data_IF_743002308423
#
_entry.id   IF_743002308423
#
_cell.length_a   1.000
_cell.length_b   1.000
_cell.length_c   1.000
_cell.angle_alpha   90.00
_cell.angle_beta   90.00
_cell.angle_gamma   90.00
#
_symmetry.space_group_name_H-M   'P 1'
#
loop_
_entity.id
_entity.type
_entity.pdbx_description
1 polymer ?
#
# COMPACT_ATOMS: atom_id res chain seq x y z
N UNK A 1 -14.35 20.09 2.83
CA UNK A 1 -12.79 19.90 3.68
C UNK A 1 -12.92 18.32 3.63
N UNK A 2 -13.70 16.85 4.27
CA UNK A 2 -13.55 15.88 4.42
C UNK A 2 -13.55 15.09 2.87
N UNK A 3 -14.21 15.43 1.97
CA UNK A 3 -13.61 14.80 0.86
C UNK A 3 -12.35 15.18 0.27
N UNK A 4 -11.64 16.24 0.21
CA UNK A 4 -9.83 16.68 0.26
C UNK A 4 -9.18 15.80 1.14
N UNK A 5 -9.81 15.88 2.02
CA UNK A 5 -8.93 15.08 2.82
C UNK A 5 -8.82 13.41 2.51
N UNK A 6 -9.84 12.68 2.17
CA UNK A 6 -10.23 11.55 1.61
C UNK A 6 -9.30 11.61 0.55
N UNK A 7 -9.26 12.10 -0.52
CA UNK A 7 -8.83 12.07 -1.97
C UNK A 7 -7.03 12.09 -1.36
N UNK A 8 -6.55 13.03 -0.58
CA UNK A 8 -5.57 13.00 -0.24
C UNK A 8 -4.95 11.73 0.48
N UNK A 9 -5.61 11.27 1.16
CA UNK A 9 -4.79 9.71 1.73
C UNK A 9 -4.96 8.65 0.88
N UNK A 10 -6.26 9.00 -0.13
CA UNK A 10 -6.31 7.60 -1.43
C UNK A 10 -4.99 7.91 -2.47
N UNK A 11 -4.53 9.36 -2.33
CA UNK A 11 -3.83 9.38 -3.75
C UNK A 11 -2.17 9.01 -2.97
N UNK A 12 -2.03 9.69 -1.71
CA UNK A 12 -1.15 9.29 -0.84
C UNK A 12 -0.88 7.94 -0.79
N UNK A 13 -1.37 6.77 -0.62
CA UNK A 13 -1.80 5.49 -0.21
C UNK A 13 -1.15 4.63 -2.03
N UNK A 14 -1.99 5.29 -2.89
CA UNK A 14 -1.79 5.13 -4.49
C UNK A 14 -0.21 5.04 -4.59
N UNK A 15 -0.12 6.26 -4.46
CA UNK A 15 1.54 6.40 -4.46
C UNK A 15 2.94 5.91 -3.70
N UNK A 16 2.16 5.74 -2.49
CA UNK A 16 3.26 5.35 -1.78
C UNK A 16 3.37 3.80 -2.07
N UNK A 17 2.00 2.79 -2.46
CA UNK A 17 1.66 1.66 -2.86
C UNK A 17 2.25 1.52 -4.21
N UNK A 18 2.74 2.17 -5.24
CA UNK A 18 3.39 2.43 -6.16
C UNK A 18 4.50 2.11 -6.48
N UNK A 19 5.28 3.74 -5.26
CA UNK A 19 6.78 3.16 -4.77
C UNK A 19 7.36 2.02 -4.70
N UNK A 20 6.59 1.44 -3.81
CA UNK A 20 6.90 -0.15 -2.64
C UNK A 20 6.57 -1.05 -3.68
N UNK A 21 5.73 -1.10 -4.63
CA UNK A 21 5.43 -2.08 -6.01
C UNK A 21 7.23 -1.86 -6.53
N UNK A 22 7.29 -0.82 -7.19
CA UNK A 22 8.50 -0.64 -8.19
C UNK A 22 9.80 -1.16 -7.00
N UNK A 23 9.73 -0.62 -5.66
CA UNK A 23 11.24 -1.47 -5.02
C UNK A 23 11.27 -2.83 -5.17
N UNK A 24 10.01 -3.70 -4.71
CA UNK A 24 9.48 -4.96 -5.21
C UNK A 24 10.17 -5.49 -6.85
N UNK A 25 9.75 -4.81 -7.78
CA UNK A 25 9.97 -5.38 -8.86
C UNK A 25 11.63 -4.95 -9.48
N UNK A 26 12.32 -4.23 -8.76
CA UNK A 26 13.41 -4.03 -8.89
C UNK A 26 14.08 -4.75 -8.31
N UNK A 27 13.99 -5.70 -7.12
CA UNK A 27 14.77 -6.86 -6.29
C UNK A 27 15.12 -5.67 -5.29
N UNK A 28 14.61 -4.60 -4.99
CA UNK A 28 16.06 -3.83 -4.31
C UNK A 28 14.73 -3.83 -2.43
N UNK A 29 14.08 -4.56 -2.27
CA UNK A 29 13.05 -4.86 -1.30
C UNK A 29 14.27 -4.86 0.36
N UNK A 30 15.38 -5.44 0.33
CA UNK A 30 16.09 -6.06 1.09
C UNK A 30 17.64 -4.91 1.10
N UNK A 31 17.46 -4.28 0.03
CA UNK A 31 18.40 -3.08 -0.50
C UNK A 31 18.91 -2.41 1.59
N UNK A 32 19.88 -2.18 1.97
CA UNK A 32 20.15 -1.23 2.97
C UNK A 32 20.20 0.20 2.69
N UNK A 33 19.92 0.47 1.93
CA UNK A 33 19.94 1.92 1.54
C UNK A 33 18.67 2.73 0.66
N UNK A 34 17.74 1.81 0.08
CA UNK A 34 16.59 2.02 -0.19
C UNK A 34 15.29 1.04 -0.43
N UNK A 35 15.70 -0.12 0.50
CA UNK A 35 14.78 -0.95 1.18
C UNK A 35 14.13 -1.04 2.26
N UNK A 36 13.65 -1.66 2.16
CA UNK A 36 13.15 -1.71 4.02
C UNK A 36 13.75 -3.03 5.41
N UNK A 37 13.77 -2.55 6.21
CA UNK A 37 14.32 -3.26 7.07
C UNK A 37 13.43 -4.57 7.65
N UNK A 38 14.75 -5.15 6.95
CA UNK A 38 14.46 -6.99 7.04
C UNK A 38 15.29 -7.53 7.63
N UNK A 39 14.51 -9.22 8.01
CA UNK A 39 15.66 -10.08 9.02
C UNK A 39 17.06 -10.33 8.71
N UNK A 40 18.03 -10.44 8.65
CA UNK A 40 19.04 -10.73 8.54
C UNK A 40 19.32 -11.82 8.12
N UNK A 41 18.04 -13.03 8.71
CA UNK A 41 18.25 -14.35 7.50
C UNK A 41 17.74 -14.77 5.97
N UNK A 42 16.63 -13.41 6.25
CA UNK A 42 15.76 -13.18 4.65
C UNK A 42 16.74 -12.33 3.81
N UNK A 43 18.00 -11.54 4.14
CA UNK A 43 18.86 -10.55 4.04
C UNK A 43 20.09 -12.04 3.06
N UNK A 44 20.08 -12.83 3.63
CA UNK A 44 21.39 -13.75 3.31
C UNK A 44 20.96 -15.22 2.57
N UNK A 45 19.64 -15.47 2.42
CA UNK A 45 19.13 -16.60 1.30
C UNK A 45 18.82 -15.83 -0.02
N UNK A 46 19.30 -15.90 -1.23
CA UNK A 46 18.79 -15.24 -2.23
C UNK A 46 17.56 -15.73 -2.38
N UNK A 47 16.62 -17.07 -2.45
CA UNK A 47 15.44 -17.73 -2.66
C UNK A 47 14.28 -16.28 -1.55
N UNK A 48 14.76 -16.28 -0.41
CA UNK A 48 14.31 -15.41 0.36
C UNK A 48 14.05 -14.19 -0.24
N UNK A 49 14.71 -13.60 -0.12
CA UNK A 49 15.12 -12.33 -1.35
C UNK A 49 14.05 -12.07 -2.10
N UNK A 50 13.77 -13.39 -3.26
CA UNK A 50 13.19 -12.89 -4.24
C UNK A 50 11.92 -13.41 -3.99
N UNK A 51 11.24 -13.89 -2.92
CA UNK A 51 10.20 -14.21 -2.04
C UNK A 51 9.34 -12.62 -1.93
N UNK A 52 11.00 -12.05 -0.64
CA UNK A 52 10.25 -10.81 -0.45
C UNK A 52 9.60 -9.75 -1.37
N UNK A 53 10.62 -10.13 -2.01
CA UNK A 53 10.42 -9.12 -3.21
C UNK A 53 9.39 -8.86 -4.20
N UNK A 54 8.69 -10.72 -4.52
CA UNK A 54 7.68 -11.01 -5.15
C UNK A 54 6.60 -10.55 -4.35
N UNK A 55 6.34 -10.97 -2.79
CA UNK A 55 5.73 -10.21 -2.25
C UNK A 55 5.09 -8.82 -1.84
N UNK A 56 6.14 -8.01 -1.53
CA UNK A 56 5.93 -6.29 -1.66
C UNK A 56 5.57 -5.87 -3.43
N UNK A 57 5.87 -6.31 -4.67
CA UNK A 57 5.56 -5.89 -5.91
C UNK A 57 4.08 -6.35 -5.77
N UNK A 58 3.45 -7.72 -5.61
CA UNK A 58 2.62 -8.03 -6.31
C UNK A 58 1.38 -7.13 -5.13
N UNK A 59 1.33 -7.76 -3.53
CA UNK A 59 0.60 -6.50 -2.89
C UNK A 59 0.60 -5.03 -2.78
N UNK A 60 1.45 -4.43 -2.83
CA UNK A 60 1.56 -3.27 -2.75
C UNK A 60 1.22 -2.58 -4.29
N UNK A 61 0.97 -3.31 -5.43
CA UNK A 61 0.73 -3.01 -6.57
C UNK A 61 -0.77 -3.17 -6.76
N UNK A 62 -1.34 -3.92 -5.80
CA UNK A 62 -2.96 -4.65 -5.47
C UNK A 62 -3.21 -3.09 -5.36
N UNK A 63 -2.74 -3.17 -3.77
CA UNK A 63 -3.08 -1.65 -2.72
C UNK A 63 -3.40 -0.30 -3.71
N UNK A 64 -2.28 -0.34 -4.38
CA UNK A 64 -2.18 0.98 -5.57
C UNK A 64 -3.39 1.18 -6.47
N UNK A 65 -3.69 -0.07 -6.85
CA UNK A 65 -4.87 -0.12 -8.15
C UNK A 65 -5.90 -0.06 -6.96
N UNK A 66 -6.64 -0.39 -5.86
CA UNK A 66 -7.55 -0.25 -5.09
C UNK A 66 -7.41 1.11 -4.25
N UNK A 67 -6.45 1.91 -4.25
CA UNK A 67 -6.13 3.12 -3.83
C UNK A 67 -6.48 4.63 -4.69
N UNK A 68 -6.25 4.32 -6.36
CA UNK A 68 -6.64 5.23 -7.06
C UNK A 68 -8.17 5.07 -7.57
N UNK A 69 -9.04 3.94 -7.38
CA UNK A 69 -10.34 3.90 -7.48
C UNK A 69 -11.24 4.63 -7.00
N UNK A 70 -10.74 4.90 -5.28
CA UNK A 70 -11.97 6.08 -4.82
C UNK A 70 -11.45 7.74 -5.40
N UNK A 71 -10.70 7.58 -6.19
CA UNK A 71 -10.61 9.09 -6.58
C UNK A 71 -11.08 9.58 -7.62
N UNK A 72 -12.04 8.62 -8.68
CA UNK A 72 -12.63 9.20 -9.43
C UNK A 72 -13.91 9.87 -8.89
N UNK A 73 -14.98 9.21 -7.80
CA UNK A 73 -15.95 9.83 -7.29
C UNK A 73 -15.83 10.99 -6.06
N UNK A 74 -14.76 10.66 -5.65
CA UNK A 74 -13.97 11.97 -4.73
C UNK A 74 -13.42 13.26 -5.46
N UNK A 75 -13.23 13.00 -6.55
CA UNK A 75 -12.80 13.53 -7.31
C UNK A 75 -13.76 14.41 -8.50
N UNK A 76 -14.68 13.79 -8.97
CA UNK A 76 -16.42 14.38 -9.71
C UNK A 76 -16.88 15.25 -8.45
N UNK A 77 -16.87 15.06 -7.08
CA UNK A 77 -17.80 15.37 -6.06
C UNK A 77 -16.36 16.49 -5.95
N UNK A 78 -14.99 16.65 -5.82
CA UNK A 78 -14.34 17.77 -5.60
C UNK A 78 -14.80 19.15 -6.66
N UNK A 79 -14.38 18.96 -8.06
CA UNK A 79 -14.70 19.49 -8.81
C UNK A 79 -15.97 19.90 -8.98
N UNK A 80 -17.05 19.23 -8.69
CA UNK A 80 -18.67 19.79 -9.00
C UNK A 80 -19.23 21.27 -8.18
N UNK A 81 -18.35 21.80 -7.45
CA UNK A 81 -18.18 23.24 -6.90
C UNK A 81 -19.51 23.40 -5.77
N UNK A 82 -19.35 21.66 -5.51
CA UNK A 82 -20.93 21.86 -4.30
C UNK A 82 -22.06 20.97 -4.54
N UNK A 83 -22.12 21.33 -6.06
CA UNK A 83 -23.31 20.16 -6.72
C UNK A 83 -23.59 18.84 -6.32
N UNK A 84 -22.68 18.48 -5.76
CA UNK A 84 -22.30 16.53 -5.57
C UNK A 84 -22.25 16.65 -3.65
N UNK A 85 -22.77 16.43 -3.43
CA UNK A 85 -22.53 15.84 -1.99
C UNK A 85 -22.43 14.24 -1.75
N UNK A 86 -21.14 13.92 -0.90
CA UNK A 86 -21.41 12.55 -0.44
C UNK A 86 -22.12 12.59 1.15
N UNK A 87 -23.13 11.62 1.06
CA UNK A 87 -23.83 11.54 2.68
C UNK A 87 -22.78 10.93 3.54
N UNK A 88 -22.50 11.20 4.55
CA UNK A 88 -22.13 10.86 6.16
C UNK A 88 -21.88 9.30 6.09
N UNK A 89 -22.61 8.50 5.61
CA UNK A 89 -22.37 7.18 5.46
C UNK A 89 -21.73 6.66 4.25
N UNK A 90 -21.33 7.12 3.39
CA UNK A 90 -20.39 7.16 2.22
C UNK A 90 -19.19 7.93 2.45
N UNK A 91 -19.07 8.90 3.42
CA UNK A 91 -17.58 9.24 4.07
C UNK A 91 -17.24 7.98 4.86
N UNK A 92 -17.86 7.30 6.14
CA UNK A 92 -17.48 5.82 6.45
C UNK A 92 -17.24 5.27 5.60
N UNK A 93 -17.63 4.66 4.86
CA UNK A 93 -17.28 3.71 3.97
C UNK A 93 -16.12 3.77 3.04
N UNK A 94 -16.18 5.39 2.15
CA UNK A 94 -14.73 5.79 2.19
C UNK A 94 -13.53 5.22 3.32
N UNK A 95 -13.68 5.66 4.25
CA UNK A 95 -12.66 5.40 5.30
C UNK A 95 -12.44 3.95 5.52
N UNK A 96 -13.56 3.44 5.85
CA UNK A 96 -13.18 2.25 6.27
C UNK A 96 -12.83 0.96 4.53
N UNK A 97 -13.10 1.45 3.75
CA UNK A 97 -12.33 1.21 2.42
C UNK A 97 -10.59 1.22 2.50
N UNK A 98 -10.39 2.75 2.97
CA UNK A 98 -9.06 3.37 3.18
C UNK A 98 -8.46 1.93 4.00
N UNK A 99 -9.11 1.75 5.12
CA UNK A 99 -8.23 0.79 6.25
C UNK A 99 -8.18 -0.15 5.73
N UNK A 100 -9.04 -1.14 4.68
CA UNK A 100 -8.69 -2.47 4.48
C UNK A 100 -7.77 -2.27 3.16
N UNK A 101 -7.34 -0.92 2.41
CA UNK A 101 -6.31 -0.71 1.50
C UNK A 101 -5.05 -1.27 2.63
N UNK A 102 -4.55 0.13 3.23
CA UNK A 102 -3.77 0.02 4.28
C UNK A 102 -3.17 -1.60 4.85
N UNK A 103 -4.02 -2.22 5.51
CA UNK A 103 -4.01 -3.62 5.88
C UNK A 103 -3.39 -4.69 4.64
N UNK A 104 -3.95 -4.43 3.37
CA UNK A 104 -3.88 -4.93 2.28
C UNK A 104 -2.12 -5.01 1.95
N UNK A 105 -1.63 -3.43 1.53
CA UNK A 105 -0.31 -2.86 1.52
C UNK A 105 0.25 -3.25 2.95
N UNK A 106 0.15 -3.31 4.06
CA UNK A 106 0.83 -4.07 5.48
C UNK A 106 0.97 -5.61 5.13
N UNK A 107 0.28 -5.89 4.89
CA UNK A 107 0.49 -7.97 4.72
C UNK A 107 1.92 -8.11 4.30
N UNK A 108 2.71 -8.01 3.39
CA UNK A 108 3.80 -8.03 2.86
C UNK A 108 4.96 -7.95 4.02
N UNK A 109 5.03 -6.77 4.26
CA UNK A 109 6.02 -6.27 5.76
C UNK A 109 5.38 -7.66 6.88
N UNK A 110 4.64 -7.77 7.06
CA UNK A 110 3.95 -8.70 8.31
C UNK A 110 4.81 -9.77 8.01
N UNK A 111 4.33 -10.35 6.59
CA UNK A 111 4.93 -11.78 6.25
C UNK A 111 6.39 -11.71 6.09
N UNK A 112 7.33 -10.78 5.56
CA UNK A 112 8.82 -10.98 5.73
C UNK A 112 9.02 -11.31 7.02
N UNK A 113 8.36 -10.53 8.01
CA UNK A 113 9.27 -10.59 9.62
C UNK A 113 9.13 -11.73 9.99
N UNK A 114 7.66 -12.58 9.63
CA UNK A 114 7.27 -14.18 9.94
C UNK A 114 8.23 -15.46 8.91
N UNK A 115 8.50 -14.78 7.99
CA UNK A 115 9.92 -14.99 7.09
C UNK A 115 10.91 -15.59 7.76
N UNK A 116 11.48 -14.66 8.56
CA UNK A 116 12.82 -14.22 9.22
C UNK A 116 12.60 -15.22 10.23
N UNK A 117 11.90 -14.72 11.41
CA UNK A 117 11.36 -15.59 12.43
C UNK A 117 11.36 -16.69 12.63
N UNK A 118 11.26 -17.62 11.52
CA UNK A 118 10.88 -19.00 10.97
C UNK A 118 12.15 -19.57 10.74
N UNK A 119 12.82 -18.60 10.08
CA UNK A 119 14.44 -19.16 10.39
C UNK A 119 15.55 -19.15 11.35
N UNK A 120 15.45 -18.66 12.31
CA UNK A 120 16.08 -18.12 13.61
C UNK A 120 15.76 -19.17 14.48
N UNK A 121 15.05 -19.81 14.27
CA UNK A 121 14.66 -21.39 15.70
C UNK A 121 14.71 -22.21 14.34
#
# INVERSE_FOLDING_TARGET
MAYLFLFGCFLLLGVAGSLAARVGYRGKVCDGSVGYEVPAAVKSDPALRKRANDLVAFWCTGAAILSFAPLVPLGSVILSGGGKSVSTWGLVAFAAYGLVIATVGGYPFEKIKQLGASVER
#
